data_IF_728624292822
#
_entry.id   IF_728624292822
#
_cell.length_a   1.000
_cell.length_b   1.000
_cell.length_c   1.000
_cell.angle_alpha   90.00
_cell.angle_beta   90.00
_cell.angle_gamma   90.00
#
_symmetry.space_group_name_H-M   'P 1'
#
loop_
_entity.id
_entity.type
_entity.pdbx_description
1 polymer ?
#
# COMPACT_ATOMS: atom_id res chain seq x y z
N UNK A 1 23.70 -21.22 -21.00
CA UNK A 1 25.08 -20.71 -20.04
C UNK A 1 26.03 -21.19 -19.78
N UNK A 2 26.53 -22.26 -19.12
CA UNK A 2 27.43 -23.23 -19.33
C UNK A 2 27.94 -23.79 -20.42
N UNK A 3 27.66 -23.76 -21.70
CA UNK A 3 28.91 -23.54 -22.50
C UNK A 3 29.75 -22.04 -22.97
N UNK A 4 29.46 -21.16 -22.32
CA UNK A 4 30.38 -20.34 -22.22
C UNK A 4 30.99 -19.98 -20.66
N UNK A 5 30.79 -20.29 -19.79
CA UNK A 5 31.25 -21.03 -18.63
C UNK A 5 32.54 -21.92 -18.60
N UNK A 6 32.55 -23.37 -19.61
CA UNK A 6 33.18 -24.07 -19.58
C UNK A 6 34.39 -23.57 -20.79
N UNK A 7 34.06 -22.59 -21.96
CA UNK A 7 35.05 -21.74 -22.66
C UNK A 7 36.24 -20.91 -22.04
N UNK A 8 35.19 -20.37 -20.76
CA UNK A 8 36.10 -19.40 -20.42
C UNK A 8 37.30 -20.01 -19.14
N UNK A 9 36.01 -21.05 -18.95
CA UNK A 9 37.55 -22.34 -18.04
C UNK A 9 38.77 -22.45 -18.74
N UNK A 10 38.39 -23.34 -19.63
CA UNK A 10 39.53 -23.35 -20.99
C UNK A 10 40.48 -22.06 -21.18
N UNK A 11 40.22 -21.33 -21.29
CA UNK A 11 40.48 -20.28 -21.64
C UNK A 11 41.51 -19.75 -20.37
N UNK A 12 41.15 -19.84 -19.45
CA UNK A 12 41.91 -19.49 -17.78
C UNK A 12 42.71 -20.36 -18.23
N UNK A 13 42.56 -21.77 -18.35
CA UNK A 13 43.87 -22.75 -18.37
C UNK A 13 44.83 -22.71 -19.42
N UNK A 14 44.22 -22.77 -20.13
CA UNK A 14 45.17 -22.14 -21.42
C UNK A 14 46.35 -20.81 -21.20
N UNK A 15 45.93 -20.06 -20.84
CA UNK A 15 46.23 -18.25 -20.26
C UNK A 15 47.33 -18.74 -19.16
N UNK A 16 46.93 -20.16 -18.03
CA UNK A 16 47.77 -20.41 -17.17
C UNK A 16 48.64 -21.25 -17.66
N UNK A 17 48.81 -22.06 -18.40
CA UNK A 17 49.43 -23.10 -18.38
C UNK A 17 50.92 -22.25 -19.54
N UNK A 18 50.39 -21.32 -20.01
CA UNK A 18 51.57 -20.42 -21.23
C UNK A 18 51.15 -18.60 -21.00
N UNK A 19 51.51 -18.55 -19.87
CA UNK A 19 51.35 -17.07 -19.40
C UNK A 19 52.25 -15.80 -20.05
N UNK A 20 52.92 -15.75 -21.11
CA UNK A 20 53.55 -15.60 -22.10
C UNK A 20 53.13 -15.38 -23.41
N UNK A 21 52.29 -16.34 -23.28
CA UNK A 21 51.26 -16.01 -24.45
C UNK A 21 50.44 -15.03 -24.45
N UNK A 22 50.53 -13.86 -24.98
CA UNK A 22 49.49 -12.74 -25.49
C UNK A 22 48.28 -13.21 -25.96
N UNK A 23 48.14 -14.03 -26.97
CA UNK A 23 46.88 -14.23 -27.53
C UNK A 23 45.85 -14.99 -26.35
N UNK A 24 46.77 -15.84 -25.67
CA UNK A 24 45.77 -16.73 -25.04
C UNK A 24 44.88 -15.63 -24.11
N UNK A 25 45.91 -14.20 -23.54
CA UNK A 25 45.29 -13.51 -22.29
C UNK A 25 44.10 -12.49 -23.20
N UNK A 26 45.17 -12.46 -24.36
CA UNK A 26 44.20 -11.29 -24.88
C UNK A 26 42.41 -11.94 -25.13
N UNK A 27 42.64 -13.43 -25.69
CA UNK A 27 41.11 -14.25 -26.01
C UNK A 27 40.37 -14.18 -24.64
N UNK A 28 41.28 -14.76 -23.52
CA UNK A 28 40.27 -14.92 -22.33
C UNK A 28 39.99 -13.18 -21.99
N UNK A 29 40.74 -12.32 -21.64
CA UNK A 29 39.96 -10.80 -21.47
C UNK A 29 38.39 -10.66 -22.37
N UNK A 30 38.72 -11.08 -23.61
CA UNK A 30 37.66 -10.80 -24.59
C UNK A 30 36.42 -11.45 -24.19
N UNK A 31 36.52 -12.69 -24.37
CA UNK A 31 35.43 -13.69 -23.92
C UNK A 31 34.96 -13.50 -22.42
N UNK A 32 35.53 -13.01 -21.48
CA UNK A 32 35.49 -12.72 -20.20
C UNK A 32 34.55 -11.53 -20.42
N UNK A 33 34.79 -10.21 -20.91
CA UNK A 33 34.12 -9.09 -21.44
C UNK A 33 32.96 -9.06 -22.57
N UNK A 34 32.26 -9.93 -23.13
CA UNK A 34 31.37 -10.87 -23.98
C UNK A 34 30.37 -11.53 -23.08
N UNK A 35 31.45 -12.55 -22.24
CA UNK A 35 30.31 -13.09 -21.61
C UNK A 35 29.26 -12.69 -20.41
N UNK A 36 30.50 -11.19 -19.82
CA UNK A 36 29.37 -10.44 -18.21
C UNK A 36 28.81 -9.87 -19.19
N UNK A 37 28.93 -9.09 -20.58
CA UNK A 37 28.21 -7.51 -21.21
C UNK A 37 26.78 -7.96 -21.48
N UNK A 38 26.96 -9.99 -22.09
CA UNK A 38 25.81 -10.62 -22.54
C UNK A 38 24.54 -11.07 -21.15
N UNK A 39 25.42 -11.20 -20.11
CA UNK A 39 24.29 -11.79 -18.87
C UNK A 39 24.20 -10.98 -18.15
N UNK A 40 24.66 -9.78 -18.43
CA UNK A 40 24.31 -8.48 -17.49
C UNK A 40 23.04 -7.83 -18.51
N UNK A 41 23.01 -8.32 -20.11
CA UNK A 41 21.99 -7.72 -20.37
C UNK A 41 20.56 -8.77 -20.12
N UNK A 42 20.78 -9.85 -19.80
CA UNK A 42 20.36 -10.74 -19.59
C UNK A 42 19.48 -10.84 -18.44
N UNK A 43 20.08 -10.47 -17.17
CA UNK A 43 19.70 -9.69 -15.91
C UNK A 43 18.92 -8.70 -16.09
N UNK A 44 19.41 -7.70 -16.51
CA UNK A 44 18.15 -6.56 -16.86
C UNK A 44 17.57 -6.73 -17.33
N UNK A 45 17.25 -7.83 -18.84
CA UNK A 45 15.63 -8.24 -19.04
C UNK A 45 14.99 -9.38 -17.72
N UNK A 46 15.61 -9.84 -17.25
CA UNK A 46 14.54 -10.81 -16.11
C UNK A 46 14.32 -10.03 -15.39
N UNK A 47 15.06 -9.22 -14.71
CA UNK A 47 14.55 -7.99 -13.59
C UNK A 47 13.67 -7.52 -14.08
N UNK A 48 13.48 -6.64 -15.48
CA UNK A 48 12.10 -6.18 -15.25
C UNK A 48 11.14 -6.93 -15.96
N UNK A 49 11.11 -8.12 -16.48
CA UNK A 49 10.11 -8.86 -16.75
C UNK A 49 9.36 -9.64 -14.72
N UNK A 50 10.22 -9.00 -14.26
CA UNK A 50 9.80 -9.57 -12.70
C UNK A 50 9.89 -11.10 -12.16
N UNK A 51 11.54 -11.93 -12.93
CA UNK A 51 11.65 -12.77 -12.70
C UNK A 51 13.15 -13.00 -11.71
N UNK A 52 12.48 -12.47 -10.22
CA UNK A 52 13.99 -11.85 -9.51
C UNK A 52 14.82 -13.22 -9.24
N UNK A 53 14.34 -14.23 -8.82
CA UNK A 53 15.78 -15.06 -9.06
C UNK A 53 16.07 -15.70 -9.94
N UNK A 54 16.22 -15.21 -11.24
CA UNK A 54 16.38 -15.67 -12.56
C UNK A 54 17.90 -14.42 -12.78
N UNK A 55 17.28 -13.33 -12.10
CA UNK A 55 17.82 -12.20 -12.58
C UNK A 55 19.36 -12.61 -11.21
N UNK A 56 18.99 -12.76 -9.96
CA UNK A 56 19.59 -12.51 -8.59
C UNK A 56 20.83 -13.53 -9.54
N UNK A 57 20.50 -14.61 -9.99
CA UNK A 57 21.33 -15.96 -10.34
C UNK A 57 22.28 -15.94 -11.32
N UNK A 58 21.64 -14.75 -12.41
CA UNK A 58 22.76 -14.03 -13.50
C UNK A 58 23.57 -12.78 -13.05
N UNK A 59 23.61 -12.15 -11.95
CA UNK A 59 24.50 -11.25 -11.00
C UNK A 59 25.41 -11.75 -10.67
N UNK A 60 24.92 -12.96 -10.07
CA UNK A 60 25.91 -13.45 -9.19
C UNK A 60 26.49 -14.34 -9.53
N UNK A 61 26.08 -14.60 -11.25
CA UNK A 61 27.30 -15.43 -11.82
C UNK A 61 28.19 -14.24 -12.80
N UNK A 62 27.70 -13.24 -12.70
CA UNK A 62 29.08 -12.15 -13.30
C UNK A 62 30.10 -11.86 -12.09
N UNK A 63 29.42 -11.97 -11.15
CA UNK A 63 30.62 -11.63 -9.99
C UNK A 63 31.52 -12.84 -9.52
N UNK A 64 30.71 -14.16 -9.75
CA UNK A 64 31.99 -15.28 -9.76
C UNK A 64 33.04 -14.86 -11.14
N UNK A 65 32.73 -14.64 -11.84
CA UNK A 65 33.82 -14.22 -13.13
C UNK A 65 34.21 -12.97 -13.29
N UNK A 66 33.62 -11.89 -12.91
CA UNK A 66 34.52 -10.68 -12.09
C UNK A 66 33.68 -10.43 -11.04
N UNK A 67 34.48 -10.41 -10.08
CA UNK A 67 34.43 -10.37 -8.19
C UNK A 67 34.29 -8.35 -8.57
N UNK A 68 34.76 -7.72 -8.87
CA UNK A 68 34.43 -5.92 -8.81
C UNK A 68 33.65 -5.55 -9.80
N UNK A 69 32.98 -6.24 -10.63
CA UNK A 69 31.79 -5.64 -11.52
C UNK A 69 30.72 -5.10 -10.59
N UNK A 70 30.64 -3.72 -11.23
CA UNK A 70 29.73 -2.54 -9.95
C UNK A 70 28.51 -3.11 -10.79
N UNK A 71 28.31 -3.33 -11.94
CA UNK A 71 27.10 -2.99 -12.76
C UNK A 71 26.29 -4.17 -11.86
N UNK A 72 27.30 -5.45 -12.01
CA UNK A 72 26.21 -6.25 -11.43
C UNK A 72 26.19 -6.41 -9.86
N UNK A 73 26.66 -5.57 -9.29
CA UNK A 73 26.83 -4.98 -7.97
C UNK A 73 25.39 -4.06 -7.41
N UNK A 74 25.51 -3.14 -8.40
CA UNK A 74 23.87 -2.17 -8.51
C UNK A 74 23.04 -3.09 -9.30
N UNK A 75 23.01 -3.84 -9.54
CA UNK A 75 22.01 -4.80 -10.62
C UNK A 75 21.33 -5.64 -8.95
N UNK A 76 22.13 -6.24 -7.87
CA UNK A 76 21.62 -6.56 -6.73
C UNK A 76 21.26 -6.00 -6.08
N UNK A 77 21.88 -4.42 -5.53
CA UNK A 77 21.22 -3.45 -5.03
C UNK A 77 19.97 -2.79 -5.40
N UNK A 78 19.77 -3.06 -6.87
CA UNK A 78 18.40 -2.48 -7.42
C UNK A 78 17.01 -3.69 -7.23
N UNK A 79 17.29 -4.78 -7.76
CA UNK A 79 16.86 -6.25 -7.31
C UNK A 79 16.42 -6.37 -5.79
N UNK A 80 16.80 -6.09 -4.47
CA UNK A 80 16.74 -6.34 -3.60
C UNK A 80 15.82 -5.31 -3.53
N UNK A 81 16.03 -3.94 -3.71
CA UNK A 81 15.20 -2.80 -3.59
C UNK A 81 13.63 -3.14 -4.27
N UNK A 82 13.81 -3.72 -5.40
CA UNK A 82 12.03 -3.88 -6.11
C UNK A 82 11.39 -4.99 -5.33
N UNK A 83 12.58 -6.38 -4.37
CA UNK A 83 11.96 -7.14 -3.91
C UNK A 83 11.14 -6.24 -2.78
N UNK A 84 12.06 -5.67 -1.74
CA UNK A 84 11.02 -4.82 -0.92
C UNK A 84 9.68 -3.93 -1.25
N UNK A 85 10.08 -3.15 -2.33
CA UNK A 85 9.08 -2.42 -2.99
C UNK A 85 7.73 -3.71 -3.38
N UNK A 86 7.95 -4.39 -3.89
CA UNK A 86 6.73 -5.37 -4.41
C UNK A 86 6.19 -6.13 -2.98
N UNK A 87 6.88 -6.18 -1.84
CA UNK A 87 6.49 -6.60 -0.52
C UNK A 87 5.48 -5.79 0.03
N UNK A 88 5.99 -4.76 -0.11
CA UNK A 88 5.55 -2.97 0.62
C UNK A 88 3.97 -2.88 -0.03
N UNK A 89 4.24 -3.14 -1.06
CA UNK A 89 2.99 -2.75 -2.42
C UNK A 89 1.70 -3.69 -1.93
N UNK A 90 2.04 -5.10 -2.00
CA UNK A 90 0.98 -5.77 -0.82
C UNK A 90 0.69 -5.77 0.09
N UNK A 91 1.75 -5.18 0.84
CA UNK A 91 1.28 -5.22 2.38
C UNK A 91 0.30 -4.09 2.37
N UNK A 92 0.59 -2.88 1.26
CA UNK A 92 -0.26 -1.41 1.65
C UNK A 92 -1.73 -1.98 0.66
N UNK A 93 -1.64 -2.61 0.15
CA UNK A 93 -3.02 -3.20 -1.15
C UNK A 93 -4.09 -4.47 0.33
N UNK A 94 -3.02 -4.98 0.72
CA UNK A 94 -3.86 -6.30 1.87
C UNK A 94 -4.29 -5.11 3.30
N UNK A 95 -3.66 -4.18 3.33
CA UNK A 95 -4.24 -3.21 4.47
C UNK A 95 -5.53 -2.33 3.94
N UNK A 96 -5.55 -1.67 2.50
CA UNK A 96 -7.02 -1.26 1.82
C UNK A 96 -7.80 -2.29 1.90
N UNK A 97 -7.62 -3.38 2.12
CA UNK A 97 -8.99 -4.47 1.94
C UNK A 97 -9.59 -4.26 3.03
N UNK A 98 -8.96 -3.65 4.52
CA UNK A 98 -9.14 -3.99 6.28
C UNK A 98 -9.93 -2.12 6.10
N UNK A 99 -9.85 -1.46 5.48
CA UNK A 99 -9.81 -0.07 5.26
C UNK A 99 -9.06 0.62 6.75
N UNK A 100 -7.57 0.28 6.32
CA UNK A 100 -6.25 1.01 7.15
C UNK A 100 -6.10 1.36 6.05
N UNK A 101 -6.42 2.80 5.67
CA UNK A 101 -6.03 4.19 5.08
C UNK A 101 -4.29 4.31 5.49
N UNK A 102 -4.66 4.75 6.78
CA UNK A 102 -3.77 5.45 7.33
C UNK A 102 -2.37 4.59 7.57
N UNK A 103 -2.08 3.10 7.73
CA UNK A 103 -1.26 2.17 7.69
C UNK A 103 -0.88 2.34 5.97
N UNK A 104 -1.99 2.05 5.33
CA UNK A 104 -1.55 1.91 3.99
C UNK A 104 -0.80 2.78 3.41
N UNK A 105 -1.46 4.03 3.87
CA UNK A 105 -0.50 5.46 3.47
C UNK A 105 1.02 5.15 3.57
N UNK A 106 1.76 5.00 5.27
CA UNK A 106 2.86 4.65 6.03
C UNK A 106 3.69 3.85 5.58
N UNK A 107 2.92 2.32 5.04
CA UNK A 107 3.53 1.50 4.13
C UNK A 107 4.41 1.73 2.93
N UNK A 108 3.46 2.54 2.16
CA UNK A 108 4.21 2.89 0.53
C UNK A 108 4.97 4.18 0.60
N UNK A 109 4.68 4.93 1.73
CA UNK A 109 5.46 6.64 1.74
C UNK A 109 7.46 6.01 1.56
N UNK A 110 7.90 5.18 2.32
CA UNK A 110 9.28 5.05 1.82
C UNK A 110 9.37 4.49 0.30
N UNK A 111 8.61 3.60 -0.37
CA UNK A 111 8.73 3.44 -1.66
C UNK A 111 8.85 4.52 -2.54
N UNK A 112 8.11 5.69 -2.32
CA UNK A 112 7.68 6.97 -3.20
C UNK A 112 8.93 8.20 -2.67
N UNK A 113 9.50 7.79 -1.48
CA UNK A 113 11.04 8.53 -1.21
C UNK A 113 12.32 7.74 -1.68
N UNK A 114 12.08 6.71 -1.80
CA UNK A 114 13.57 5.88 -2.54
C UNK A 114 13.17 5.98 -4.05
N UNK A 115 11.85 6.12 -4.74
CA UNK A 115 11.36 5.93 -6.02
C UNK A 115 10.21 6.52 -5.99
N UNK A 116 10.30 8.38 -6.43
CA UNK A 116 8.98 9.24 -6.71
C UNK A 116 8.26 9.02 -7.89
N UNK A 117 8.64 8.15 -8.80
CA UNK A 117 8.10 7.64 -10.30
C UNK A 117 7.83 6.32 -10.36
N UNK A 118 7.54 5.40 -8.68
CA UNK A 118 7.02 4.08 -8.84
C UNK A 118 6.33 3.69 -9.33
N UNK A 119 5.36 3.85 -10.39
CA UNK A 119 4.22 3.90 -10.93
C UNK A 119 3.23 2.89 -9.94
N UNK A 120 3.71 1.91 -9.48
CA UNK A 120 2.46 0.92 -8.88
C UNK A 120 2.08 1.45 -7.53
N UNK A 121 3.43 2.15 -7.28
CA UNK A 121 3.46 3.59 -5.82
C UNK A 121 2.20 4.44 -5.46
N UNK A 122 2.09 5.09 -7.33
CA UNK A 122 1.19 6.30 -7.10
C UNK A 122 0.16 5.96 -7.47
N UNK A 123 -0.18 4.77 -8.23
CA UNK A 123 -1.34 4.40 -8.56
C UNK A 123 -2.26 3.62 -7.08
N UNK A 124 -1.14 2.88 -6.28
CA UNK A 124 -2.10 2.88 -4.86
C UNK A 124 -2.28 4.07 -4.01
N UNK A 125 -1.26 5.01 -4.04
CA UNK A 125 -1.44 6.14 -3.41
C UNK A 125 -3.23 7.00 -3.88
N UNK A 126 -3.01 7.01 -5.21
CA UNK A 126 -4.57 7.69 -5.50
C UNK A 126 -5.38 6.96 -4.96
N UNK A 127 -5.70 5.76 -4.86
CA UNK A 127 -6.49 4.43 -3.95
C UNK A 127 -6.73 4.99 -2.83
N UNK A 128 -5.41 5.16 -2.14
CA UNK A 128 -5.45 5.30 -0.81
C UNK A 128 -6.03 6.87 -0.34
N UNK A 129 -5.78 7.93 -1.10
CA UNK A 129 -6.33 9.08 -1.21
C UNK A 129 -7.78 9.11 -1.50
N UNK A 130 -8.47 8.31 -2.56
CA UNK A 130 -9.76 7.95 -2.96
C UNK A 130 -10.59 7.52 -1.74
N UNK A 131 -10.00 6.78 -1.52
CA UNK A 131 -10.88 6.27 -0.28
C UNK A 131 -10.38 6.47 1.60
N UNK A 132 -9.59 7.48 1.54
CA UNK A 132 -9.82 8.79 2.64
C UNK A 132 -10.78 9.50 2.37
N UNK A 133 -11.06 9.88 0.86
CA UNK A 133 -12.44 10.81 0.99
C UNK A 133 -13.51 10.45 0.79
N UNK A 134 -13.37 9.10 0.59
CA UNK A 134 -14.60 8.98 0.58
C UNK A 134 -14.88 8.64 2.46
N UNK A 135 -14.08 7.94 3.15
CA UNK A 135 -14.53 8.14 4.97
C UNK A 135 -14.63 9.14 5.18
N UNK A 136 -14.15 10.29 4.78
CA UNK A 136 -14.47 11.58 5.16
C UNK A 136 -15.54 12.64 4.99
N UNK A 137 -15.65 11.74 3.59
CA UNK A 137 -17.16 12.25 3.55
C UNK A 137 -17.86 11.46 3.93
N UNK A 138 -18.26 9.85 4.58
CA UNK A 138 -19.13 9.64 4.76
C UNK A 138 -20.09 10.09 6.41
N UNK A 139 -20.82 9.59 6.10
CA UNK A 139 -22.08 10.56 7.44
C UNK A 139 -21.41 9.94 9.13
N UNK A 140 -21.11 10.83 9.50
CA UNK A 140 -20.74 10.25 11.19
C UNK A 140 -21.21 9.46 11.91
N UNK A 141 -21.25 7.98 11.67
CA UNK A 141 -21.83 6.71 12.24
C UNK A 141 -21.90 7.27 13.76
N UNK A 142 -23.08 7.30 14.46
CA UNK A 142 -22.36 7.15 16.36
C UNK A 142 -21.97 5.65 16.52
N UNK A 143 -20.75 5.42 16.79
CA UNK A 143 -20.17 4.33 16.95
C UNK A 143 -21.00 3.12 17.73
N UNK A 144 -20.81 2.10 17.89
CA UNK A 144 -21.30 0.49 18.52
C UNK A 144 -22.20 1.34 20.39
N UNK A 145 -21.39 2.04 21.25
CA UNK A 145 -21.65 2.21 21.74
C UNK A 145 -23.51 2.38 22.39
N UNK A 146 -24.13 2.74 20.93
CA UNK A 146 -25.30 3.95 20.75
C UNK A 146 -26.10 2.70 20.47
N UNK A 147 -25.99 1.28 20.11
CA UNK A 147 -26.65 0.58 19.97
C UNK A 147 -28.01 -0.11 20.42
N UNK A 148 -28.27 0.36 21.85
CA UNK A 148 -29.00 -0.16 22.84
C UNK A 148 -30.30 -0.06 22.23
N UNK A 149 -31.32 -0.52 21.76
CA UNK A 149 -32.64 0.17 21.67
C UNK A 149 -33.45 0.54 22.74
N UNK A 150 -34.48 1.59 21.48
CA UNK A 150 -35.06 2.49 22.49
C UNK A 150 -36.32 3.25 22.50
N UNK A 151 -36.92 2.71 22.98
CA UNK A 151 -38.61 3.18 23.21
C UNK A 151 -39.04 4.31 23.29
N UNK A 152 -39.27 4.71 22.96
CA UNK A 152 -40.19 6.34 22.66
C UNK A 152 -41.23 6.85 22.14
N UNK A 153 -42.19 7.49 22.90
CA UNK A 153 -43.44 7.71 22.31
C UNK A 153 -43.51 9.12 22.83
N UNK A 154 -43.93 10.22 21.87
CA UNK A 154 -43.94 11.62 21.96
C UNK A 154 -45.36 12.33 21.09
N UNK A 155 -45.95 12.79 21.31
CA UNK A 155 -46.85 13.37 20.69
C UNK A 155 -46.61 15.06 21.13
N UNK A 156 -46.45 15.98 20.07
CA UNK A 156 -46.77 17.15 20.15
C UNK A 156 -45.75 17.78 21.01
N UNK A 157 -44.58 17.25 21.00
CA UNK A 157 -43.11 17.31 21.93
C UNK A 157 -42.49 18.58 21.39
N UNK A 158 -41.89 19.52 22.39
CA UNK A 158 -40.90 20.18 22.02
C UNK A 158 -39.87 19.23 21.63
N UNK A 159 -39.06 19.69 20.54
CA UNK A 159 -37.85 18.67 20.11
C UNK A 159 -36.71 18.67 21.03
N UNK A 160 -36.34 20.00 21.86
CA UNK A 160 -35.23 19.98 22.77
C UNK A 160 -35.98 18.84 24.15
N UNK A 161 -36.78 18.92 24.36
CA UNK A 161 -37.83 17.56 25.45
C UNK A 161 -37.13 16.68 24.84
N UNK A 162 -37.63 16.05 23.61
CA UNK A 162 -37.23 14.97 23.16
C UNK A 162 -35.77 14.37 23.14
N UNK A 163 -34.88 15.45 22.48
CA UNK A 163 -33.31 15.06 22.81
C UNK A 163 -32.98 14.98 24.13
N UNK A 164 -33.76 15.70 25.36
CA UNK A 164 -33.20 15.32 26.39
C UNK A 164 -33.68 14.26 27.17
N UNK A 165 -34.70 13.71 27.00
CA UNK A 165 -35.11 12.12 27.31
C UNK A 165 -34.12 11.08 26.66
N UNK A 166 -34.03 11.15 25.34
CA UNK A 166 -32.96 10.49 24.18
C UNK A 166 -31.54 10.28 25.15
N UNK A 167 -31.04 11.24 25.74
CA UNK A 167 -30.03 11.68 26.55
C UNK A 167 -29.69 11.28 27.74
N UNK A 168 -30.84 11.08 28.02
CA UNK A 168 -31.14 10.19 29.70
C UNK A 168 -30.91 8.80 29.27
N UNK A 169 -31.72 8.30 28.65
CA UNK A 169 -32.12 7.48 28.18
C UNK A 169 -30.67 6.08 27.56
N UNK A 170 -30.21 7.44 26.87
CA UNK A 170 -29.67 6.53 26.15
C UNK A 170 -27.53 7.15 26.56
N UNK A 171 -27.14 7.93 27.76
CA UNK A 171 -26.37 8.25 27.68
C UNK A 171 -25.59 8.99 27.03
N UNK A 172 -26.20 9.63 25.34
CA UNK A 172 -25.42 10.33 24.67
C UNK A 172 -25.76 12.15 25.03
N UNK A 173 -24.65 13.21 24.77
CA UNK A 173 -24.72 14.25 24.97
C UNK A 173 -25.61 14.93 24.08
N UNK A 174 -26.65 15.26 23.66
CA UNK A 174 -27.18 15.79 22.63
C UNK A 174 -26.71 17.31 22.54
N UNK A 175 -26.31 18.46 21.33
CA UNK A 175 -26.07 19.62 21.69
C UNK A 175 -27.06 20.29 20.61
N UNK A 176 -27.73 21.00 20.91
CA UNK A 176 -28.79 21.56 19.89
C UNK A 176 -28.40 23.17 19.26
N UNK A 177 -27.95 23.47 18.04
CA UNK A 177 -27.40 24.39 17.70
C UNK A 177 -28.61 25.81 17.62
N UNK A 178 -28.15 27.09 17.94
CA UNK A 178 -28.76 27.93 17.75
C UNK A 178 -29.17 28.37 17.35
N UNK A 179 -29.81 27.80 15.66
CA UNK A 179 -30.59 28.32 14.66
C UNK A 179 -31.84 27.30 14.44
N UNK A 180 -31.58 26.13 15.19
CA UNK A 180 -32.89 25.22 15.85
C UNK A 180 -33.73 26.13 16.32
N UNK A 181 -34.65 26.17 16.21
CA UNK A 181 -35.75 26.67 16.47
C UNK A 181 -36.76 26.27 17.78
N UNK A 182 -36.46 26.84 19.04
CA UNK A 182 -36.77 26.72 20.22
C UNK A 182 -38.07 26.12 20.20
N UNK A 183 -39.13 25.97 19.35
CA UNK A 183 -40.68 25.93 19.69
C UNK A 183 -41.02 24.85 18.35
N UNK A 184 -40.03 24.32 17.31
CA UNK A 184 -40.31 23.26 17.15
C UNK A 184 -40.64 21.77 18.05
N UNK A 185 -41.97 21.08 17.22
CA UNK A 185 -42.61 20.37 17.87
C UNK A 185 -42.43 19.06 17.18
N UNK A 186 -41.98 18.01 17.59
CA UNK A 186 -42.25 16.76 16.90
C UNK A 186 -43.29 15.45 17.43
N UNK A 187 -43.68 14.84 16.87
CA UNK A 187 -44.10 13.48 17.47
C UNK A 187 -43.81 12.29 16.47
N UNK A 188 -42.84 11.56 17.78
CA UNK A 188 -42.16 10.18 16.94
C UNK A 188 -42.61 8.73 17.81
N UNK A 189 -43.33 7.74 17.24
CA UNK A 189 -42.80 6.67 18.06
C UNK A 189 -41.87 5.95 17.61
N UNK A 190 -41.56 4.93 18.47
CA UNK A 190 -40.21 3.95 17.93
C UNK A 190 -39.97 3.08 19.65
N UNK A 191 -40.12 2.14 19.05
CA UNK A 191 -40.29 0.69 19.49
C UNK A 191 -38.96 -0.08 19.37
N UNK A 192 -38.18 -0.36 20.49
CA UNK A 192 -36.74 -0.95 19.89
C UNK A 192 -35.93 -0.63 18.92
N UNK A 193 -35.92 0.20 18.63
CA UNK A 193 -34.67 1.39 17.09
C UNK A 193 -33.73 1.80 18.37
N UNK A 194 -32.54 1.51 17.10
CA UNK A 194 -31.56 2.11 17.79
C UNK A 194 -31.50 3.79 18.01
N UNK A 195 -31.04 4.12 19.27
CA UNK A 195 -30.31 5.43 19.29
C UNK A 195 -30.29 6.40 18.39
N UNK A 196 -29.13 5.65 16.94
CA UNK A 196 -28.89 6.18 16.08
C UNK A 196 -30.24 6.54 15.13
N UNK A 197 -30.17 5.44 14.81
CA UNK A 197 -31.45 5.38 14.02
C UNK A 197 -33.16 5.93 13.98
N UNK A 198 -32.93 6.55 15.76
CA UNK A 198 -33.81 7.54 16.62
C UNK A 198 -33.37 8.70 16.10
N UNK A 199 -32.13 9.02 16.54
CA UNK A 199 -32.08 10.71 15.84
C UNK A 199 -31.97 11.01 14.78
N UNK A 200 -31.48 9.91 13.89
CA UNK A 200 -31.31 10.15 12.20
C UNK A 200 -33.38 10.32 11.79
N UNK A 201 -34.06 9.66 12.16
CA UNK A 201 -35.64 9.75 11.90
C UNK A 201 -35.75 10.96 12.64
N UNK A 202 -35.85 11.61 13.94
CA UNK A 202 -36.31 12.90 14.48
C UNK A 202 -35.28 14.03 13.13
N UNK A 203 -34.56 13.65 12.94
CA UNK A 203 -33.79 15.09 11.94
C UNK A 203 -34.20 15.25 10.71
N UNK A 204 -34.56 13.81 10.37
CA UNK A 204 -35.24 13.61 8.78
C UNK A 204 -36.16 14.37 9.04
N UNK A 205 -37.47 14.31 10.07
CA UNK A 205 -38.60 14.69 9.82
C UNK A 205 -39.07 15.78 10.25
N UNK A 206 -37.85 16.51 10.87
CA UNK A 206 -37.98 17.87 11.54
C UNK A 206 -36.91 18.69 10.10
N UNK A 207 -36.58 18.51 8.94
CA UNK A 207 -35.08 18.66 7.45
C UNK A 207 -33.89 19.66 8.46
N UNK A 208 -33.53 18.92 9.67
CA UNK A 208 -32.42 18.75 10.50
C UNK A 208 -31.58 17.85 9.67
N UNK A 209 -30.14 18.96 10.32
CA UNK A 209 -28.72 18.14 9.39
C UNK A 209 -27.92 17.71 10.75
N UNK A 210 -26.96 16.50 10.93
CA UNK A 210 -26.43 16.74 11.68
C UNK A 210 -24.97 17.48 11.86
#
# INVERSE_FOLDING_TARGET
QGRAEEGLSKLEAASSAAPDNLAYRADLLRSREQTVSRMLGAANSERAAGHQAAAQTLYEGILRIDPGNSRAVLGLETLAMDVRHDAALKEAEALLKKPDVEAARAVIKPILLENPKHGSALLLQRKIDEEATREAMAVPSLKAKFTKPVTLQFRDANLKMVFEALSRTSGINVLLDRDVRPDLKTSIFVKEVSVEDTINLILLQNQLEK
#
